data_IF_968738893878
#
_entry.id   IF_968738893878
#
_cell.length_a   1.000
_cell.length_b   1.000
_cell.length_c   1.000
_cell.angle_alpha   90.00
_cell.angle_beta   90.00
_cell.angle_gamma   90.00
#
_symmetry.space_group_name_H-M   'P 1'
#
loop_
_entity.id
_entity.type
_entity.pdbx_description
1 polymer ?
#
# COMPACT_ATOMS: atom_id res chain seq x y z
N UNK A 1 6.99 36.39 0.74
CA UNK A 1 6.18 35.37 1.34
C UNK A 1 5.97 34.23 1.18
N UNK A 2 6.99 33.14 0.89
CA UNK A 2 6.98 31.82 0.40
C UNK A 2 5.98 31.23 1.31
N UNK A 3 5.02 30.61 0.20
CA UNK A 3 4.18 29.75 1.14
C UNK A 3 4.67 28.27 0.18
N UNK A 4 5.97 27.91 1.03
CA UNK A 4 6.80 26.73 1.03
C UNK A 4 6.01 25.87 2.01
N UNK A 5 4.88 25.29 1.46
CA UNK A 5 4.54 24.35 2.03
C UNK A 5 3.88 22.86 1.03
N UNK A 6 3.84 21.73 1.63
CA UNK A 6 3.12 20.45 0.55
C UNK A 6 1.34 21.08 -0.09
N UNK A 7 1.61 20.91 -1.04
CA UNK A 7 -0.12 21.45 -1.31
C UNK A 7 -0.75 20.20 -0.79
N UNK A 8 -1.75 21.14 -0.15
CA UNK A 8 -2.60 20.40 0.29
C UNK A 8 -3.60 19.35 -0.76
N UNK A 9 -2.97 18.39 -0.92
CA UNK A 9 -3.91 17.85 -1.89
C UNK A 9 -5.11 16.73 -0.99
N UNK A 10 -6.09 16.81 -1.70
CA UNK A 10 -7.29 16.21 -0.61
C UNK A 10 -7.32 15.20 -0.90
N UNK A 11 -6.50 13.59 -1.24
CA UNK A 11 -6.65 12.64 -1.22
C UNK A 11 -4.92 12.43 -0.83
N UNK A 12 -4.31 13.03 0.15
CA UNK A 12 -3.38 12.45 0.65
C UNK A 12 -3.33 11.79 1.19
N UNK A 13 -2.59 10.08 1.56
CA UNK A 13 -3.14 8.69 2.23
C UNK A 13 -2.53 8.98 3.34
N UNK A 14 -2.82 9.63 4.55
CA UNK A 14 -2.00 10.26 5.89
C UNK A 14 -1.46 9.22 6.54
N UNK A 15 -2.04 7.92 6.24
CA UNK A 15 -1.39 6.71 7.47
C UNK A 15 -0.45 5.86 6.81
N UNK A 16 0.74 6.12 7.49
CA UNK A 16 2.11 5.26 7.47
C UNK A 16 1.73 4.16 7.97
N UNK A 17 2.00 3.06 6.94
CA UNK A 17 2.32 1.70 7.50
C UNK A 17 3.48 0.77 7.57
N UNK A 18 4.25 0.61 8.34
CA UNK A 18 5.37 0.08 8.62
C UNK A 18 5.33 -1.28 9.51
N UNK A 19 6.16 -2.43 8.41
CA UNK A 19 5.47 -3.70 8.76
C UNK A 19 7.01 -3.96 8.35
N UNK A 20 7.06 -5.81 9.30
CA UNK A 20 8.31 -5.66 9.09
C UNK A 20 7.76 -7.54 8.49
N UNK A 21 8.68 -7.83 7.49
CA UNK A 21 8.43 -9.14 6.38
C UNK A 21 9.36 -9.75 6.57
N UNK A 22 9.52 -11.20 6.11
CA UNK A 22 10.50 -12.22 5.97
C UNK A 22 11.12 -12.26 4.21
N UNK A 23 12.34 -12.50 4.07
CA UNK A 23 12.95 -11.86 2.73
C UNK A 23 12.19 -12.72 1.52
N UNK A 24 11.52 -14.03 1.82
CA UNK A 24 10.59 -14.91 0.68
C UNK A 24 9.74 -14.05 0.58
N UNK A 25 8.95 -13.45 1.74
CA UNK A 25 7.90 -12.93 1.36
C UNK A 25 7.81 -11.44 0.34
N UNK A 26 9.07 -10.55 0.88
CA UNK A 26 9.29 -9.52 0.32
C UNK A 26 9.62 -9.48 -1.07
N UNK A 27 10.30 -10.90 -1.59
CA UNK A 27 10.61 -11.15 -2.69
C UNK A 27 9.41 -11.48 -3.91
N UNK A 28 8.05 -12.25 -3.18
CA UNK A 28 6.88 -12.46 -3.77
C UNK A 28 6.86 -11.44 -4.09
N UNK A 29 6.39 -10.29 -3.42
CA UNK A 29 6.10 -9.01 -3.28
C UNK A 29 6.29 -8.50 -4.34
N UNK A 30 7.84 -7.81 -4.45
CA UNK A 30 8.64 -7.53 -5.29
C UNK A 30 8.51 -7.95 -6.78
N UNK A 31 8.20 -9.19 -7.08
CA UNK A 31 8.32 -9.72 -8.66
C UNK A 31 6.85 -9.58 -8.73
N UNK A 32 6.04 -9.65 -7.85
CA UNK A 32 4.16 -9.49 -7.77
C UNK A 32 3.90 -8.00 -8.67
N UNK A 33 4.40 -6.99 -7.81
CA UNK A 33 4.57 -5.51 -7.90
C UNK A 33 5.18 -5.16 -9.66
N UNK A 34 6.75 -5.77 -9.70
CA UNK A 34 7.14 -5.62 -11.34
C UNK A 34 6.34 -6.35 -11.87
N UNK A 35 5.56 -7.68 -12.11
CA UNK A 35 4.58 -7.88 -13.18
C UNK A 35 3.21 -6.92 -13.56
N UNK A 36 2.75 -6.87 -12.58
CA UNK A 36 1.66 -5.90 -12.16
C UNK A 36 1.59 -4.42 -12.56
N UNK A 37 2.68 -3.98 -12.58
CA UNK A 37 3.33 -2.71 -13.02
C UNK A 37 2.56 -1.64 -11.65
N UNK A 38 2.65 -1.68 -10.94
CA UNK A 38 1.78 -1.59 -9.62
C UNK A 38 3.22 -1.04 -8.08
N UNK A 39 2.58 -0.30 -7.13
CA UNK A 39 3.27 0.00 -6.62
C UNK A 39 2.42 -1.37 -5.41
N UNK A 40 4.08 -1.06 -4.50
CA UNK A 40 4.10 -1.71 -2.85
C UNK A 40 3.04 -1.58 -2.19
N UNK A 41 3.09 -0.48 -1.81
CA UNK A 41 1.27 0.09 -0.88
C UNK A 41 0.21 -0.05 -1.29
N UNK A 42 0.27 -0.06 -3.05
CA UNK A 42 -1.09 -0.56 -3.71
C UNK A 42 -1.33 -2.10 -3.94
N UNK A 43 -0.40 -2.90 -4.17
CA UNK A 43 -0.28 -4.93 -3.78
C UNK A 43 -0.97 -4.60 -2.25
N UNK A 44 -0.05 -4.18 -1.15
CA UNK A 44 -0.74 -4.34 0.20
C UNK A 44 -2.07 -4.09 0.46
N UNK A 45 -2.74 -2.70 -0.38
CA UNK A 45 -4.10 -2.59 -0.04
C UNK A 45 -5.09 -3.21 -0.78
N UNK A 46 -4.44 -4.34 -2.16
CA UNK A 46 -5.46 -5.22 -2.63
C UNK A 46 -5.50 -6.08 -1.83
N UNK A 47 -4.02 -6.77 -1.29
CA UNK A 47 -4.28 -7.86 0.02
C UNK A 47 -5.05 -7.26 0.97
N UNK A 48 -5.46 -6.68 1.51
CA UNK A 48 -5.87 -6.06 2.55
C UNK A 48 -7.83 -6.24 2.24
N UNK A 49 -7.58 -5.93 1.05
CA UNK A 49 -9.24 -5.53 0.94
C UNK A 49 -9.87 -7.21 0.26
N UNK A 50 -8.82 -8.04 -0.27
CA UNK A 50 -9.28 -9.14 -0.42
C UNK A 50 -9.09 -10.18 0.44
N UNK A 51 -8.49 -9.97 1.39
CA UNK A 51 -8.59 -10.55 3.14
C UNK A 51 -10.01 -10.38 3.46
N UNK A 52 -10.53 -9.04 3.69
CA UNK A 52 -11.37 -8.10 4.38
C UNK A 52 -12.60 -8.35 3.66
N UNK A 53 -12.94 -8.82 2.21
CA UNK A 53 -14.22 -8.65 1.66
C UNK A 53 -14.51 -10.31 1.44
N UNK A 54 -13.68 -11.21 2.15
CA UNK A 54 -13.79 -12.75 2.38
C UNK A 54 -14.54 -12.68 3.85
N UNK A 55 -14.66 -11.70 4.71
CA UNK A 55 -14.71 -11.45 5.85
C UNK A 55 -15.83 -10.32 6.21
N UNK A 56 -16.46 -10.44 5.09
CA UNK A 56 -18.16 -10.01 5.29
C UNK A 56 -18.81 -11.18 5.55
N UNK A 57 -18.89 -11.66 6.29
CA UNK A 57 -20.19 -12.51 7.61
C UNK A 57 -19.56 -12.58 8.94
N UNK A 58 -19.55 -11.63 9.35
CA UNK A 58 -19.89 -11.15 11.15
C UNK A 58 -20.57 -10.11 11.18
#
# INVERSE_FOLDING_TARGET
MAKTGRPKGTNNKEVTCSLRMDVETKKRLEAYCRKKNILKSEAMRRAINLLTMGAEEI
#
